data_IF_655328863327
#
_entry.id   IF_655328863327
#
_cell.length_a   1.000
_cell.length_b   1.000
_cell.length_c   1.000
_cell.angle_alpha   90.00
_cell.angle_beta   90.00
_cell.angle_gamma   90.00
#
_symmetry.space_group_name_H-M   'P 1'
#
loop_
_entity.id
_entity.type
_entity.pdbx_description
1 polymer ?
#
# COMPACT_ATOMS: atom_id res chain seq x y z
N UNK A 1 29.75 20.92 -1.38
CA UNK A 1 30.70 21.96 -0.88
C UNK A 1 31.52 22.46 -1.82
N UNK A 2 31.83 21.08 -3.02
CA UNK A 2 32.65 21.77 -4.14
C UNK A 2 31.88 22.84 -5.00
N UNK A 3 30.20 22.63 -4.92
CA UNK A 3 29.59 24.09 -5.86
C UNK A 3 29.87 25.49 -4.85
N UNK A 4 28.94 25.21 -3.98
CA UNK A 4 29.44 26.51 -2.98
C UNK A 4 30.36 27.08 -3.25
N UNK A 5 31.31 26.75 -3.30
CA UNK A 5 33.15 27.26 -3.31
C UNK A 5 33.49 27.89 -4.54
N UNK A 6 32.71 27.14 -5.52
CA UNK A 6 32.93 28.17 -7.42
C UNK A 6 32.10 28.69 -7.72
N UNK A 7 30.52 28.93 -6.83
CA UNK A 7 29.79 29.98 -6.49
C UNK A 7 30.26 30.67 -5.83
N UNK A 8 31.04 31.38 -4.95
CA UNK A 8 31.51 31.60 -4.06
C UNK A 8 30.36 32.42 -3.19
N UNK A 9 29.30 31.43 -2.84
CA UNK A 9 28.46 31.47 -1.54
C UNK A 9 28.83 31.85 -0.06
N UNK A 10 28.46 32.10 0.70
CA UNK A 10 29.17 32.59 1.74
C UNK A 10 27.19 32.27 2.98
N UNK A 11 27.55 32.16 3.82
CA UNK A 11 26.69 31.73 4.73
C UNK A 11 26.24 33.13 4.80
N UNK A 12 24.86 33.52 4.95
CA UNK A 12 24.01 34.65 5.33
C UNK A 12 24.26 35.74 4.09
N UNK A 13 24.71 35.31 3.18
CA UNK A 13 24.62 36.29 1.77
C UNK A 13 23.19 36.31 1.54
N UNK A 14 23.12 37.82 1.25
CA UNK A 14 21.79 38.17 0.22
C UNK A 14 21.64 37.89 -1.66
N UNK A 15 20.78 36.31 -1.57
CA UNK A 15 21.03 36.70 -3.44
C UNK A 15 19.90 37.67 -3.77
N UNK A 16 19.73 37.92 -5.16
CA UNK A 16 18.85 38.08 -5.83
C UNK A 16 18.27 37.01 -6.41
N UNK A 17 16.57 37.58 -6.59
CA UNK A 17 15.62 36.39 -6.87
C UNK A 17 15.96 35.53 -8.24
N UNK A 18 16.55 36.38 -9.42
CA UNK A 18 17.00 35.46 -10.31
C UNK A 18 18.23 34.73 -10.49
N UNK A 19 19.28 35.28 -9.53
CA UNK A 19 20.00 34.53 -9.11
C UNK A 19 19.97 33.54 -8.52
N UNK A 20 19.23 33.29 -7.13
CA UNK A 20 18.79 32.01 -6.60
C UNK A 20 17.99 31.25 -7.47
N UNK A 21 17.07 31.98 -8.26
CA UNK A 21 16.60 30.49 -9.96
C UNK A 21 17.46 30.64 -10.33
N UNK A 22 18.51 30.95 -10.80
CA UNK A 22 19.49 30.33 -11.56
C UNK A 22 19.97 29.35 -10.93
N UNK A 23 20.88 29.53 -9.94
CA UNK A 23 21.09 28.12 -8.92
C UNK A 23 20.64 27.11 -8.43
N UNK A 24 19.06 27.81 -8.48
CA UNK A 24 18.13 26.53 -7.85
C UNK A 24 18.15 25.40 -9.39
N UNK A 25 17.89 26.10 -10.31
CA UNK A 25 17.64 25.29 -11.98
C UNK A 25 19.16 24.64 -12.20
N UNK A 26 19.89 25.26 -12.10
CA UNK A 26 21.54 24.48 -12.13
C UNK A 26 21.79 23.57 -11.42
N UNK A 27 21.55 24.02 -10.24
CA UNK A 27 22.32 23.06 -9.17
C UNK A 27 21.38 22.25 -7.95
N UNK A 28 20.19 22.87 -7.69
CA UNK A 28 19.25 22.06 -6.43
C UNK A 28 18.67 21.02 -7.19
N UNK A 29 18.01 21.40 -7.68
CA UNK A 29 17.04 20.56 -9.04
C UNK A 29 17.27 19.49 -9.31
N UNK A 30 18.29 19.13 -10.13
CA UNK A 30 19.09 18.26 -10.44
C UNK A 30 19.42 17.55 -9.32
N UNK A 31 19.97 17.57 -8.52
CA UNK A 31 20.42 16.79 -7.44
C UNK A 31 19.07 16.33 -6.70
N UNK A 32 18.41 17.43 -6.37
CA UNK A 32 17.07 16.63 -5.96
C UNK A 32 16.42 15.47 -6.88
N UNK A 33 16.08 15.62 -8.11
CA UNK A 33 15.69 14.75 -8.91
C UNK A 33 16.79 13.30 -8.87
N UNK A 34 18.10 13.66 -9.02
CA UNK A 34 19.13 12.19 -8.45
C UNK A 34 18.83 11.63 -7.43
N UNK A 35 18.45 12.24 -6.15
CA UNK A 35 18.23 11.64 -4.79
C UNK A 35 17.02 11.44 -4.68
N UNK A 36 16.21 11.92 -5.56
CA UNK A 36 14.62 10.94 -5.54
C UNK A 36 14.94 9.76 -6.39
N UNK A 37 15.37 9.75 -7.72
CA UNK A 37 15.66 8.34 -8.08
C UNK A 37 16.38 7.02 -7.28
N UNK A 38 17.15 8.19 -6.63
CA UNK A 38 18.27 6.80 -5.63
C UNK A 38 17.21 6.33 -4.62
N UNK A 39 16.51 7.05 -4.16
CA UNK A 39 15.81 6.62 -2.85
C UNK A 39 14.72 5.64 -4.23
N UNK A 40 13.84 6.21 -4.85
CA UNK A 40 12.65 4.48 -5.33
C UNK A 40 13.55 3.53 -6.15
N UNK A 41 14.89 3.83 -6.64
CA UNK A 41 15.99 2.53 -7.14
C UNK A 41 16.37 1.48 -6.05
N UNK A 42 16.03 1.94 -5.08
CA UNK A 42 16.26 0.75 -3.58
C UNK A 42 15.30 0.25 -3.17
N UNK A 43 13.88 0.99 -3.44
CA UNK A 43 12.81 0.50 -3.09
C UNK A 43 11.82 1.36 -3.61
N UNK A 44 10.38 0.77 -3.66
CA UNK A 44 8.95 1.40 -4.05
C UNK A 44 8.50 2.43 -2.76
N UNK A 45 7.86 3.22 -3.18
CA UNK A 45 7.75 4.11 -2.58
C UNK A 45 6.35 4.50 -2.94
N UNK A 46 5.38 5.12 -1.62
CA UNK A 46 4.05 6.45 -1.96
C UNK A 46 4.91 7.75 -2.16
N UNK A 47 4.11 8.49 -3.12
CA UNK A 47 4.43 10.20 -3.05
C UNK A 47 4.70 10.28 -1.76
N UNK A 48 3.61 10.40 -1.04
CA UNK A 48 3.93 10.99 0.01
C UNK A 48 5.15 10.55 1.43
N UNK A 49 5.62 9.18 0.98
CA UNK A 49 7.04 8.71 1.57
C UNK A 49 7.71 9.24 0.96
N UNK A 50 8.40 9.32 -0.53
CA UNK A 50 8.54 9.96 -1.34
C UNK A 50 9.22 11.55 -0.35
N UNK A 51 8.21 12.02 -0.76
CA UNK A 51 8.17 13.74 -0.29
C UNK A 51 8.81 13.60 1.32
N UNK A 52 8.12 13.16 2.12
CA UNK A 52 8.88 13.05 3.62
C UNK A 52 10.53 12.61 3.89
N UNK A 53 10.85 12.03 3.02
CA UNK A 53 12.42 11.56 2.80
C UNK A 53 13.04 12.83 1.98
N UNK A 54 12.50 13.50 1.27
CA UNK A 54 13.47 14.56 0.51
C UNK A 54 12.82 15.62 1.30
N UNK A 55 11.82 15.97 2.13
CA UNK A 55 11.94 17.34 2.76
C UNK A 55 13.09 17.33 4.12
N UNK A 56 13.42 15.83 4.10
CA UNK A 56 14.61 15.64 5.43
C UNK A 56 15.75 16.64 4.93
N UNK A 57 16.01 17.23 3.57
CA UNK A 57 17.41 17.47 3.01
C UNK A 57 16.87 18.69 2.18
N UNK A 58 15.70 18.71 2.12
CA UNK A 58 15.38 19.68 1.01
C UNK A 58 14.24 20.71 1.67
N UNK A 59 15.03 22.50 1.78
CA UNK A 59 14.14 23.21 2.78
C UNK A 59 13.07 24.12 1.41
N UNK A 60 13.86 24.25 0.27
CA UNK A 60 13.51 25.01 -1.11
C UNK A 60 11.68 23.70 -1.23
N UNK A 61 10.61 24.38 -1.00
CA UNK A 61 9.46 23.77 -1.51
C UNK A 61 9.42 23.78 -2.86
N UNK A 62 9.78 25.13 -3.57
CA UNK A 62 9.38 24.93 -5.34
C UNK A 62 10.32 23.54 -5.94
N UNK A 63 11.17 23.16 -5.48
CA UNK A 63 12.56 22.24 -5.84
C UNK A 63 11.67 21.09 -5.29
N UNK A 64 11.08 20.93 -4.58
CA UNK A 64 10.56 20.10 -4.12
C UNK A 64 9.78 19.83 -5.01
N UNK A 65 8.14 20.31 -5.25
CA UNK A 65 7.26 19.93 -5.83
C UNK A 65 7.72 19.34 -7.20
N UNK A 66 8.25 20.40 -7.92
CA UNK A 66 9.13 20.16 -9.32
C UNK A 66 9.98 18.30 -9.25
N UNK A 67 10.59 18.26 -8.39
CA UNK A 67 10.87 16.86 -7.93
C UNK A 67 10.24 15.85 -8.03
N UNK A 68 8.73 15.78 -7.07
CA UNK A 68 8.01 15.05 -6.96
C UNK A 68 7.26 15.29 -8.49
N UNK A 69 6.81 15.87 -9.32
CA UNK A 69 6.10 16.32 -10.53
C UNK A 69 7.31 15.17 -11.76
N UNK A 70 8.36 16.07 -11.71
CA UNK A 70 9.66 14.85 -12.54
C UNK A 70 9.08 13.65 -11.70
N UNK A 71 9.43 13.10 -11.06
CA UNK A 71 9.53 11.67 -11.16
C UNK A 71 7.65 10.83 -11.01
N UNK A 72 7.00 11.32 -11.04
CA UNK A 72 5.82 11.36 -11.28
C UNK A 72 5.65 11.25 -13.09
N UNK A 73 5.86 12.33 -13.56
CA UNK A 73 5.92 11.87 -14.91
C UNK A 73 6.52 11.18 -15.46
N UNK A 74 7.60 10.73 -14.76
CA UNK A 74 8.54 9.59 -15.65
C UNK A 74 7.84 8.29 -14.93
N UNK A 75 7.10 8.17 -14.39
CA UNK A 75 6.34 7.06 -13.81
C UNK A 75 7.74 6.38 -12.82
N UNK A 76 8.14 7.14 -12.33
CA UNK A 76 8.94 6.06 -11.05
C UNK A 76 8.46 6.27 -9.55
N UNK A 77 7.54 6.90 -9.89
CA UNK A 77 5.96 7.27 -8.89
C UNK A 77 4.42 6.83 -9.15
N UNK A 78 3.70 5.80 -9.05
CA UNK A 78 2.58 5.16 -9.50
C UNK A 78 1.95 5.26 -7.89
N UNK A 79 1.20 5.91 -7.15
CA UNK A 79 -0.22 5.34 -5.73
C UNK A 79 -0.56 4.26 -6.56
N UNK A 80 -1.04 4.85 -7.59
CA UNK A 80 -2.45 3.62 -8.34
C UNK A 80 -1.60 2.02 -8.45
N UNK A 81 -0.39 1.81 -8.84
CA UNK A 81 0.08 0.75 -9.01
C UNK A 81 1.17 0.08 -7.53
N UNK A 82 1.38 1.31 -7.22
CA UNK A 82 1.99 0.78 -6.06
C UNK A 82 0.38 0.12 -4.89
N UNK A 83 -0.78 0.51 -4.77
CA UNK A 83 -2.08 0.46 -3.77
C UNK A 83 -2.02 -1.41 -4.47
N UNK A 84 -2.36 -1.31 -5.71
CA UNK A 84 -2.32 -2.62 -6.18
C UNK A 84 -1.49 -4.22 -6.39
N UNK A 85 -0.41 -3.51 -5.68
CA UNK A 85 0.69 -4.46 -5.54
C UNK A 85 0.89 -5.08 -3.92
N UNK A 86 0.12 -3.34 -3.38
CA UNK A 86 0.38 -3.96 -2.03
C UNK A 86 -0.83 -4.51 -1.68
N UNK A 87 -2.40 -4.94 -2.34
CA UNK A 87 -3.38 -5.34 -2.34
C UNK A 87 -2.92 -7.03 -2.52
N UNK A 88 -2.62 -7.06 -3.53
CA UNK A 88 -1.90 -8.31 -3.94
C UNK A 88 -1.19 -9.21 -3.30
N UNK A 89 0.08 -8.38 -2.37
CA UNK A 89 0.93 -8.96 -1.62
C UNK A 89 0.09 -9.60 -0.38
N UNK A 90 -0.73 -8.77 0.24
CA UNK A 90 -1.41 -8.68 1.70
C UNK A 90 -2.61 -9.53 1.66
N UNK A 91 -3.30 -9.65 -0.19
CA UNK A 91 -4.59 -10.24 0.31
C UNK A 91 -4.45 -12.41 0.79
N UNK A 92 -5.77 -12.72 1.21
CA UNK A 92 -5.41 -13.79 1.66
C UNK A 92 -4.85 -13.46 3.24
N UNK A 93 -3.87 -12.41 3.56
CA UNK A 93 -3.53 -12.53 4.92
C UNK A 93 -3.74 -11.46 6.15
N UNK A 94 -4.46 -10.39 5.32
CA UNK A 94 -5.86 -9.60 5.71
C UNK A 94 -5.81 -9.17 5.34
N UNK A 95 -7.59 -8.28 5.94
CA UNK A 95 -9.16 -8.13 5.12
C UNK A 95 -8.47 -6.59 4.84
N UNK A 96 -9.09 -6.36 3.46
CA UNK A 96 -9.17 -5.29 3.00
C UNK A 96 -9.45 -3.98 3.89
N UNK A 97 -10.46 -3.96 5.08
CA UNK A 97 -10.31 -2.96 5.48
C UNK A 97 -8.76 -2.90 6.33
N UNK A 98 -7.93 -3.89 6.75
CA UNK A 98 -6.82 -3.50 7.50
C UNK A 98 -5.99 -3.26 5.96
N UNK A 99 -6.01 -3.39 4.86
CA UNK A 99 -5.14 -3.28 3.92
C UNK A 99 -5.16 -2.11 3.50
N UNK A 100 -6.74 -1.31 3.42
CA UNK A 100 -6.83 -0.10 3.68
C UNK A 100 -6.45 1.09 4.06
N UNK A 101 -7.03 0.53 5.47
CA UNK A 101 -5.97 1.58 6.54
C UNK A 101 -4.67 1.74 6.35
N UNK A 102 -3.64 0.51 6.22
CA UNK A 102 -2.28 0.91 5.92
C UNK A 102 -1.83 1.64 4.86
N UNK A 103 -2.43 1.38 3.70
CA UNK A 103 -2.46 2.25 2.42
C UNK A 103 -2.30 3.89 2.82
N UNK A 104 -3.53 4.31 3.68
CA UNK A 104 -3.81 5.54 4.05
C UNK A 104 -2.79 6.42 5.10
N UNK A 105 -2.25 4.98 5.42
CA UNK A 105 -1.45 5.50 6.55
C UNK A 105 0.13 5.93 5.66
N UNK A 106 0.06 5.00 4.16
CA UNK A 106 1.10 5.35 3.99
C UNK A 106 1.09 6.97 2.82
N UNK A 107 -0.04 7.51 3.03
CA UNK A 107 -0.75 8.18 1.85
C UNK A 107 -1.32 8.16 0.95
N UNK A 108 -1.32 6.90 0.48
CA UNK A 108 -2.36 6.73 -0.59
C UNK A 108 -3.72 7.80 -0.90
N UNK A 109 -3.89 7.98 -1.75
CA UNK A 109 -5.61 8.95 -1.15
C UNK A 109 -6.76 8.39 -1.33
N UNK A 110 -7.98 8.94 -0.79
CA UNK A 110 -8.89 8.09 -0.93
C UNK A 110 -9.71 8.02 -2.21
N UNK A 111 -9.30 8.46 -3.20
CA UNK A 111 -9.95 8.26 -4.59
C UNK A 111 -9.42 7.36 -5.19
N UNK A 112 -7.82 7.41 -5.06
CA UNK A 112 -6.75 5.90 -5.21
C UNK A 112 -7.36 4.52 -4.77
N UNK A 113 -7.30 4.68 -3.42
CA UNK A 113 -8.01 3.33 -2.88
C UNK A 113 -9.42 3.11 -3.00
N UNK A 114 -10.14 3.81 -3.47
CA UNK A 114 -12.17 3.57 -3.86
C UNK A 114 -11.75 3.06 -5.41
N UNK A 115 -11.06 3.71 -6.20
CA UNK A 115 -10.71 3.08 -7.52
C UNK A 115 -10.55 1.52 -7.52
N UNK A 116 -9.13 1.48 -6.52
CA UNK A 116 -8.36 0.26 -6.72
C UNK A 116 -9.26 -1.09 -6.31
N UNK A 117 -10.23 -0.57 -4.94
CA UNK A 117 -10.50 -1.40 -4.49
C UNK A 117 -11.91 -1.98 -4.84
N UNK A 118 -12.59 -1.11 -5.75
CA UNK A 118 -13.84 -1.23 -6.40
C UNK A 118 -13.21 -2.56 -7.58
N UNK A 119 -12.28 -2.03 -7.92
CA UNK A 119 -11.54 -2.95 -8.75
C UNK A 119 -11.42 -4.71 -8.53
N UNK A 120 -10.88 -4.23 -7.37
CA UNK A 120 -10.60 -5.98 -6.79
C UNK A 120 -11.92 -6.21 -5.75
N UNK A 121 -12.86 -5.97 -5.19
CA UNK A 121 -13.82 -5.85 -4.50
C UNK A 121 -14.69 -7.46 -4.71
N UNK A 122 -14.42 -8.07 -5.89
CA UNK A 122 -14.95 -9.50 -6.06
C UNK A 122 -14.72 -10.46 -5.77
N UNK A 123 -13.28 -10.02 -4.96
CA UNK A 123 -12.15 -11.38 -4.40
C UNK A 123 -11.99 -11.29 -3.52
N UNK A 124 -12.52 -10.56 -2.37
CA UNK A 124 -12.52 -10.62 -0.64
C UNK A 124 -13.28 -11.51 -0.43
N UNK A 125 -14.47 -12.17 -1.05
CA UNK A 125 -14.97 -13.36 -0.71
C UNK A 125 -14.45 -14.54 -1.22
N UNK A 126 -14.01 -14.75 -1.78
CA UNK A 126 -13.05 -15.65 -2.43
C UNK A 126 -12.25 -15.94 -1.68
N UNK A 127 -11.65 -15.00 -1.49
CA UNK A 127 -9.89 -15.63 -0.32
C UNK A 127 -10.28 -15.73 1.06
N UNK A 128 -11.27 -14.96 1.65
CA UNK A 128 -12.06 -15.09 3.10
C UNK A 128 -12.44 -17.17 2.82
N UNK A 129 -13.31 -17.49 1.91
CA UNK A 129 -14.12 -18.37 2.03
C UNK A 129 -13.04 -19.53 1.66
N UNK A 130 -11.99 -19.37 0.80
CA UNK A 130 -10.57 -20.31 0.86
C UNK A 130 -10.22 -20.53 2.42
N UNK A 131 -10.09 -19.45 2.73
CA UNK A 131 -9.22 -19.33 4.20
C UNK A 131 -10.22 -20.11 5.31
N UNK A 132 -11.39 -19.59 5.37
CA UNK A 132 -12.34 -19.90 6.40
C UNK A 132 -12.53 -21.85 5.90
N UNK A 133 -12.94 -22.14 4.92
CA UNK A 133 -12.66 -23.38 4.85
C UNK A 133 -11.56 -24.20 5.41
N UNK A 134 -10.40 -23.70 4.98
CA UNK A 134 -9.30 -24.38 5.56
C UNK A 134 -8.85 -24.14 6.66
N UNK A 135 -9.40 -23.35 7.76
CA UNK A 135 -9.36 -22.96 8.63
C UNK A 135 -10.30 -24.09 9.76
N UNK A 136 -11.85 -24.35 9.25
CA UNK A 136 -12.75 -24.59 9.62
C UNK A 136 -12.18 -26.41 9.54
N UNK A 137 -11.67 -27.36 8.82
CA UNK A 137 -10.93 -28.39 8.61
C UNK A 137 -9.97 -29.17 9.73
N UNK A 138 -10.04 -27.76 10.89
CA UNK A 138 -8.84 -28.25 11.95
C UNK A 138 -9.65 -28.34 13.59
N UNK A 139 -10.97 -28.27 13.09
CA UNK A 139 -12.15 -28.78 13.92
C UNK A 139 -12.55 -30.45 13.48
N UNK A 140 -12.90 -31.05 14.55
CA UNK A 140 -13.49 -32.62 14.30
C UNK A 140 -15.17 -32.27 13.97
N UNK A 141 -15.22 -31.20 14.61
CA UNK A 141 -17.36 -30.98 14.64
C UNK A 141 -16.86 -29.20 14.68
N UNK A 142 -18.40 -28.93 13.90
CA UNK A 142 -18.42 -27.77 14.04
C UNK A 142 -19.67 -27.21 14.41
N UNK A 143 -19.11 -27.10 16.05
CA UNK A 143 -20.56 -27.37 17.34
C UNK A 143 -20.36 -25.68 17.61
N UNK A 144 -21.07 -25.43 18.23
CA UNK A 144 -21.41 -23.63 18.53
C UNK A 144 -19.72 -23.07 19.27
N UNK A 145 -19.30 -23.53 19.90
CA UNK A 145 -17.56 -23.33 20.40
C UNK A 145 -16.41 -23.36 19.46
N UNK A 146 -17.08 -24.17 18.73
CA UNK A 146 -15.83 -24.31 17.12
C UNK A 146 -16.29 -22.90 16.16
N UNK A 147 -17.70 -22.66 16.48
CA UNK A 147 -18.03 -22.28 15.34
C UNK A 147 -17.67 -20.45 15.85
N UNK A 148 -17.85 -20.05 16.77
CA UNK A 148 -17.22 -18.76 17.74
C UNK A 148 -15.94 -18.90 17.97
N UNK A 149 -15.24 -19.26 17.78
CA UNK A 149 -13.30 -19.33 17.47
C UNK A 149 -13.17 -18.94 16.29
N UNK A 150 -13.60 -19.61 15.18
CA UNK A 150 -13.46 -19.49 13.68
C UNK A 150 -14.42 -17.90 13.34
N UNK A 151 -15.05 -17.76 13.76
CA UNK A 151 -15.67 -16.38 13.76
C UNK A 151 -14.43 -15.28 14.72
N UNK A 152 -14.01 -15.43 15.46
CA UNK A 152 -13.31 -14.51 16.84
C UNK A 152 -11.58 -14.37 16.03
N UNK A 153 -11.44 -15.45 15.05
CA UNK A 153 -10.20 -15.38 14.51
C UNK A 153 -9.85 -14.72 13.56
N UNK A 154 -11.14 -14.29 12.28
CA UNK A 154 -11.28 -13.79 11.23
C UNK A 154 -11.47 -12.28 11.71
N UNK A 155 -12.77 -12.15 12.54
CA UNK A 155 -12.56 -10.51 13.42
C UNK A 155 -11.78 -9.93 13.79
N UNK A 156 -10.56 -10.76 13.98
CA UNK A 156 -9.27 -10.08 14.83
C UNK A 156 -8.40 -10.16 13.59
N UNK A 157 -8.85 -10.29 12.30
CA UNK A 157 -7.99 -10.07 10.79
C UNK A 157 -8.90 -8.99 10.24
N UNK A 158 -9.91 -7.97 10.82
CA UNK A 158 -10.52 -6.75 10.80
C UNK A 158 -11.49 -7.35 9.38
N UNK A 159 -11.90 -9.07 9.48
CA UNK A 159 -13.01 -9.17 7.94
C UNK A 159 -14.30 -8.69 8.63
N UNK A 160 -15.28 -8.37 7.68
CA UNK A 160 -16.32 -7.48 7.97
C UNK A 160 -17.48 -8.39 8.78
N UNK A 161 -18.17 -8.61 9.52
CA UNK A 161 -19.38 -9.69 10.64
C UNK A 161 -20.12 -10.54 9.41
N UNK A 162 -20.78 -9.82 8.25
CA UNK A 162 -21.56 -10.25 7.49
C UNK A 162 -20.70 -10.91 6.17
N UNK A 163 -19.83 -10.81 6.00
CA UNK A 163 -18.53 -11.43 5.31
C UNK A 163 -17.97 -12.93 6.10
N UNK A 164 -17.67 -12.64 7.28
CA UNK A 164 -17.29 -14.22 7.81
C UNK A 164 -18.51 -14.25 7.89
N UNK A 165 -19.67 -14.32 8.17
CA UNK A 165 -20.37 -15.53 8.28
C UNK A 165 -21.10 -16.00 7.24
N UNK A 166 -21.53 -15.41 5.69
CA UNK A 166 -21.70 -15.34 4.84
C UNK A 166 -20.34 -16.92 4.89
N UNK A 167 -19.18 -16.58 4.66
CA UNK A 167 -17.93 -17.43 4.17
C UNK A 167 -18.19 -18.60 5.22
N UNK A 168 -18.56 -18.57 6.56
CA UNK A 168 -18.95 -19.51 7.27
C UNK A 168 -19.39 -20.35 6.98
N UNK A 169 -20.71 -19.92 5.93
CA UNK A 169 -21.93 -20.50 6.13
C UNK A 169 -21.54 -21.45 4.44
N UNK A 170 -20.89 -20.65 3.67
CA UNK A 170 -20.66 -21.15 2.41
C UNK A 170 -19.41 -22.37 2.54
N UNK A 171 -18.49 -22.32 3.20
CA UNK A 171 -17.53 -23.04 3.76
C UNK A 171 -18.29 -24.34 4.27
N UNK A 172 -18.93 -24.59 4.88
CA UNK A 172 -19.77 -25.54 5.79
C UNK A 172 -20.26 -25.87 4.61
N UNK A 173 -21.08 -25.91 3.64
CA UNK A 173 -21.83 -26.62 2.81
C UNK A 173 -21.07 -26.82 1.86
N UNK A 174 -19.68 -26.35 1.53
CA UNK A 174 -18.80 -27.25 0.76
C UNK A 174 -18.13 -27.89 1.24
N UNK A 175 -17.93 -28.20 2.93
CA UNK A 175 -17.55 -29.50 3.44
C UNK A 175 -18.22 -30.50 3.30
N UNK A 176 -19.52 -30.03 3.11
CA UNK A 176 -20.39 -31.25 3.74
C UNK A 176 -20.48 -31.85 2.10
N UNK A 177 -20.73 -31.21 1.37
CA UNK A 177 -20.44 -31.79 -0.39
C UNK A 177 -19.32 -32.82 -0.57
N UNK A 178 -18.34 -32.15 -0.22
CA UNK A 178 -17.01 -33.05 -0.17
C UNK A 178 -16.57 -33.96 0.26
N UNK A 179 -17.85 -34.55 1.37
CA UNK A 179 -17.70 -35.51 2.66
C UNK A 179 -18.58 -36.74 1.83
N UNK A 180 -19.97 -36.33 1.28
CA UNK A 180 -20.58 -36.91 0.63
C UNK A 180 -19.82 -37.14 -0.76
N UNK A 181 -19.27 -36.87 -1.08
CA UNK A 181 -18.49 -37.27 -2.52
C UNK A 181 -17.62 -38.62 -2.24
N UNK A 182 -16.82 -38.00 -1.11
CA UNK A 182 -15.83 -39.07 -0.59
C UNK A 182 -16.53 -40.42 -0.05
N UNK A 183 -17.93 -40.30 0.33
CA UNK A 183 -18.49 -41.42 0.71
C UNK A 183 -19.14 -42.54 -0.93
N UNK A 184 -19.33 -41.61 -1.51
CA UNK A 184 -19.90 -42.13 -2.47
C UNK A 184 -18.92 -43.56 -3.49
N UNK A 185 -17.74 -43.06 -3.13
CA UNK A 185 -16.63 -43.93 -3.72
C UNK A 185 -15.91 -45.32 -3.01
N UNK A 186 -16.57 -45.37 -2.30
CA UNK A 186 -16.01 -46.68 -0.81
C UNK A 186 -17.61 -47.86 -1.03
#
# INVERSE_FOLDING_TARGET
PGEIKKLKLLEGSMLEEDEFERIRLQYALPRAKHRAIAILAKRDKTEKELRDKLQQSLTDTKTLEETIAYVRTCGYVDDVQYARDYIYFKKGRKSFLQIKMELQKKGISSQVLETVFEEEGGQEMEDILMQVKKYMRRFPQLDYASRQKIYAHFARKGYDSELIREAMTKAGELLEEESDTENFFY
#
